data_IF_206556106729
#
_entry.id   IF_206556106729
#
_cell.length_a   1.000
_cell.length_b   1.000
_cell.length_c   1.000
_cell.angle_alpha   90.00
_cell.angle_beta   90.00
_cell.angle_gamma   90.00
#
_symmetry.space_group_name_H-M   'P 1'
#
loop_
_entity.id
_entity.type
_entity.pdbx_description
1 polymer ?
#
# COMPACT_ATOMS: atom_id res chain seq x y z
N UNK A 1 8.02 4.84 16.04
CA UNK A 1 8.62 3.40 16.69
C UNK A 1 9.62 3.26 16.66
N UNK A 2 10.58 2.25 18.06
CA UNK A 2 12.09 2.62 18.28
C UNK A 2 12.14 0.71 18.33
N UNK A 3 13.28 0.92 17.67
CA UNK A 3 14.26 -0.54 17.54
C UNK A 3 15.69 -0.57 18.41
N UNK A 4 15.42 -1.86 18.94
CA UNK A 4 17.16 -2.27 19.42
C UNK A 4 17.54 -3.32 19.04
N UNK A 5 18.80 -4.22 18.87
CA UNK A 5 19.29 -4.84 19.24
C UNK A 5 20.18 -5.28 20.27
N UNK A 6 19.20 -6.89 20.40
CA UNK A 6 19.30 -7.57 21.92
C UNK A 6 19.87 -9.02 21.58
N UNK A 7 20.76 -9.43 21.83
CA UNK A 7 21.24 -10.87 21.62
C UNK A 7 21.94 -11.00 20.44
N UNK A 8 21.79 -10.40 19.66
CA UNK A 8 21.82 -10.57 18.13
C UNK A 8 20.38 -10.87 17.07
N UNK A 9 19.55 -10.27 18.29
CA UNK A 9 18.07 -10.15 17.33
C UNK A 9 17.74 -8.40 17.46
N UNK A 10 17.03 -7.56 16.96
CA UNK A 10 16.36 -6.77 16.44
C UNK A 10 15.23 -6.78 17.03
N UNK A 11 15.06 -5.98 17.98
CA UNK A 11 13.77 -6.13 19.34
C UNK A 11 12.65 -4.81 18.90
N UNK A 12 11.23 -4.83 18.11
CA UNK A 12 10.92 -3.19 17.80
C UNK A 12 9.76 -3.31 19.00
N UNK A 13 9.66 -1.55 19.52
CA UNK A 13 9.18 -1.26 20.68
C UNK A 13 8.35 -0.17 20.18
N UNK A 14 7.05 -0.55 20.56
CA UNK A 14 5.62 0.60 20.29
C UNK A 14 5.64 1.39 21.39
N UNK A 15 6.01 0.68 22.32
CA UNK A 15 6.38 2.14 23.68
C UNK A 15 7.58 1.67 24.29
N UNK A 16 9.01 3.08 24.57
CA UNK A 16 9.34 2.98 25.09
C UNK A 16 8.91 2.52 26.63
N UNK A 17 9.93 1.42 27.47
CA UNK A 17 9.53 0.71 28.43
C UNK A 17 9.80 1.54 29.71
N UNK A 18 9.30 1.70 30.77
CA UNK A 18 9.17 3.17 31.81
C UNK A 18 10.66 2.59 33.06
N UNK A 19 10.97 1.19 32.85
CA UNK A 19 11.69 0.67 33.62
C UNK A 19 13.12 0.43 33.05
N UNK A 20 13.93 0.42 32.87
CA UNK A 20 15.21 -0.04 31.98
C UNK A 20 16.57 0.16 32.38
N UNK A 21 17.42 -1.35 32.67
CA UNK A 21 18.43 -1.33 33.39
C UNK A 21 19.77 -0.90 32.16
N UNK A 22 19.80 0.64 31.83
CA UNK A 22 21.27 0.85 31.00
C UNK A 22 22.03 1.35 32.05
N UNK A 23 23.01 2.51 30.99
CA UNK A 23 24.01 2.63 31.48
C UNK A 23 23.52 3.97 32.60
N UNK A 24 22.45 4.62 32.95
CA UNK A 24 22.40 5.59 33.92
C UNK A 24 20.88 5.56 34.52
N UNK A 25 20.75 5.88 35.09
CA UNK A 25 19.19 6.26 35.81
C UNK A 25 18.42 7.23 35.41
N UNK A 26 17.71 6.89 34.67
CA UNK A 26 16.35 7.96 34.32
C UNK A 26 15.24 8.21 35.31
N UNK A 27 15.66 9.75 35.82
CA UNK A 27 14.37 10.18 36.45
C UNK A 27 13.10 10.19 35.88
N UNK A 28 11.97 9.72 36.56
CA UNK A 28 10.83 9.73 35.73
C UNK A 28 10.20 8.57 34.95
N UNK A 29 10.98 7.49 34.83
CA UNK A 29 11.00 6.39 33.97
C UNK A 29 11.44 6.79 32.43
N UNK A 30 12.52 5.71 32.16
CA UNK A 30 12.90 5.74 30.92
C UNK A 30 12.21 6.15 29.60
N UNK A 31 10.77 5.92 29.41
CA UNK A 31 9.71 6.39 28.44
C UNK A 31 9.98 8.04 28.17
N UNK A 32 10.52 8.99 29.42
CA UNK A 32 10.98 10.44 29.28
C UNK A 32 12.13 10.40 29.31
N UNK A 33 12.89 9.60 28.42
CA UNK A 33 14.32 9.86 27.94
C UNK A 33 14.32 10.33 26.68
N UNK A 34 15.73 11.56 26.63
CA UNK A 34 15.84 12.07 25.14
C UNK A 34 15.87 11.06 24.06
N UNK A 35 16.15 11.41 22.99
CA UNK A 35 16.09 10.95 21.76
C UNK A 35 17.82 10.15 21.73
N UNK A 36 18.54 11.20 22.49
CA UNK A 36 20.35 11.49 22.05
C UNK A 36 20.14 10.27 23.72
N UNK A 37 19.67 10.29 24.40
CA UNK A 37 19.69 9.19 25.83
C UNK A 37 19.01 7.59 25.23
N UNK A 38 17.95 7.94 24.51
CA UNK A 38 17.43 6.89 23.73
C UNK A 38 18.85 5.82 23.02
N UNK A 39 19.04 7.10 22.19
CA UNK A 39 20.42 6.51 21.14
C UNK A 39 21.46 5.85 21.65
N UNK A 40 21.76 6.92 22.59
CA UNK A 40 23.26 5.98 23.71
C UNK A 40 22.74 4.22 24.30
N UNK A 41 21.22 4.33 24.20
CA UNK A 41 21.00 2.62 24.57
C UNK A 41 20.84 2.16 24.28
N UNK A 42 20.85 2.53 22.95
CA UNK A 42 20.68 1.82 21.32
C UNK A 42 19.36 1.50 21.10
N UNK A 43 18.44 2.51 21.06
CA UNK A 43 17.13 2.51 20.67
C UNK A 43 17.27 3.45 19.52
N UNK A 44 17.11 3.40 18.92
CA UNK A 44 17.02 3.88 17.21
C UNK A 44 15.21 4.02 16.34
N UNK A 45 15.17 5.18 15.56
CA UNK A 45 13.95 5.15 14.73
C UNK A 45 13.93 3.63 13.92
N UNK A 46 12.87 3.54 14.05
CA UNK A 46 12.12 2.25 12.68
C UNK A 46 11.65 3.24 11.54
N UNK A 47 12.73 3.52 10.55
CA UNK A 47 12.20 4.70 9.52
C UNK A 47 11.36 3.38 8.18
N UNK A 48 10.43 3.54 7.86
CA UNK A 48 9.99 2.61 6.80
C UNK A 48 10.37 3.21 5.52
N UNK A 49 11.49 2.50 4.28
CA UNK A 49 11.35 3.17 3.40
C UNK A 49 10.42 3.75 2.15
N UNK A 50 10.55 4.83 1.59
CA UNK A 50 9.19 4.66 0.31
C UNK A 50 9.43 3.37 -0.82
N UNK A 51 8.01 2.97 -1.16
CA UNK A 51 8.19 1.74 -1.57
C UNK A 51 6.58 1.55 -2.47
N UNK A 52 6.63 1.43 -3.00
CA UNK A 52 5.45 0.40 -4.02
C UNK A 52 4.67 -0.60 -4.00
N UNK A 53 3.67 -0.91 -2.59
CA UNK A 53 3.42 -1.77 -2.17
C UNK A 53 2.34 -3.11 -2.81
N UNK A 54 2.28 -2.49 -4.39
CA UNK A 54 1.58 -3.29 -5.67
C UNK A 54 3.02 -4.26 -6.00
N UNK A 55 3.86 -3.42 -6.19
CA UNK A 55 5.26 -4.19 -7.09
C UNK A 55 6.48 -4.86 -6.09
N UNK A 56 6.49 -3.56 -5.05
CA UNK A 56 7.54 -3.96 -3.93
C UNK A 56 7.14 -4.66 -2.53
N UNK A 57 8.02 -5.24 -1.76
CA UNK A 57 7.72 -5.32 -0.52
C UNK A 57 8.98 -5.17 0.07
N UNK A 58 8.99 -4.67 1.31
CA UNK A 58 10.11 -4.36 2.58
C UNK A 58 10.09 -5.71 3.32
N UNK A 59 11.64 -5.90 3.49
CA UNK A 59 12.00 -7.10 4.08
C UNK A 59 13.59 -6.88 4.90
N UNK A 60 13.95 -7.66 5.71
CA UNK A 60 15.26 -7.33 6.19
C UNK A 60 15.58 -6.28 6.78
N UNK A 61 14.69 -5.99 8.33
CA UNK A 61 14.73 -5.09 9.08
C UNK A 61 16.42 -4.89 9.57
N UNK A 62 17.46 -3.74 9.25
CA UNK A 62 18.54 -3.79 10.02
C UNK A 62 19.24 -2.51 10.30
N UNK A 63 20.02 -1.97 11.36
CA UNK A 63 20.64 -1.13 11.36
C UNK A 63 21.13 -0.38 10.39
N UNK A 64 20.47 0.84 9.93
CA UNK A 64 21.37 1.63 9.13
C UNK A 64 22.45 2.95 9.52
N UNK A 65 23.55 2.82 9.77
CA UNK A 65 24.44 3.88 10.39
C UNK A 65 24.16 5.36 9.71
N UNK A 66 23.96 5.51 8.31
CA UNK A 66 24.17 6.77 7.53
C UNK A 66 22.55 7.39 7.04
N UNK A 67 21.44 6.97 7.79
CA UNK A 67 20.36 7.69 7.01
C UNK A 67 20.85 9.19 7.20
N UNK A 68 20.41 9.46 5.88
CA UNK A 68 20.44 10.88 5.47
C UNK A 68 18.76 11.45 5.78
N UNK A 69 18.98 12.71 6.24
CA UNK A 69 17.73 13.45 6.93
C UNK A 69 18.28 14.85 6.80
N UNK A 70 17.09 16.10 6.74
CA UNK A 70 17.38 17.39 6.88
C UNK A 70 17.24 17.78 8.35
N UNK A 71 18.10 18.60 9.19
CA UNK A 71 17.71 19.00 10.26
C UNK A 71 16.84 19.84 10.81
N UNK A 72 16.69 20.31 12.09
CA UNK A 72 15.97 21.05 12.34
C UNK A 72 16.35 22.84 11.60
N UNK A 73 17.70 22.71 11.05
CA UNK A 73 17.94 24.16 10.68
C UNK A 73 17.75 24.26 9.30
N UNK A 74 17.34 22.94 8.61
CA UNK A 74 17.58 22.80 7.14
C UNK A 74 18.71 22.51 6.63
N UNK A 75 19.57 21.72 7.29
CA UNK A 75 21.13 21.31 7.01
C UNK A 75 21.21 19.47 7.17
N UNK A 76 21.68 19.18 5.66
CA UNK A 76 21.80 17.65 5.56
C UNK A 76 22.79 17.41 6.48
N UNK A 77 22.02 15.81 7.39
CA UNK A 77 23.18 15.35 8.34
C UNK A 77 22.57 13.73 7.87
N UNK A 78 23.30 12.93 8.96
CA UNK A 78 22.52 11.45 9.12
C UNK A 78 22.73 11.16 10.52
N UNK A 79 21.75 9.98 10.55
CA UNK A 79 22.05 9.33 11.79
C UNK A 79 21.70 7.98 11.58
N UNK A 80 21.87 7.20 12.82
CA UNK A 80 21.54 5.44 12.65
C UNK A 80 20.01 5.47 13.01
N UNK A 81 19.85 4.58 12.49
CA UNK A 81 18.10 3.97 12.02
C UNK A 81 18.25 2.95 11.84
N UNK A 82 16.99 2.28 12.13
CA UNK A 82 16.53 0.76 11.65
C UNK A 82 15.69 1.19 10.56
N UNK A 83 16.22 0.60 9.58
CA UNK A 83 15.33 0.09 8.42
C UNK A 83 15.16 -0.85 7.76
N UNK A 84 14.34 -1.18 6.68
CA UNK A 84 14.05 -1.95 5.95
C UNK A 84 14.43 -2.29 4.22
N UNK A 85 15.20 -3.20 3.87
CA UNK A 85 15.52 -2.92 2.40
C UNK A 85 14.01 -3.77 1.44
N UNK A 86 13.61 -2.80 0.61
CA UNK A 86 13.01 -2.82 -0.70
C UNK A 86 13.19 -3.99 -1.97
N UNK A 87 12.76 -4.77 -1.84
CA UNK A 87 12.52 -5.38 -2.85
C UNK A 87 11.69 -5.63 -3.87
N UNK A 88 11.52 -5.51 -5.13
CA UNK A 88 10.81 -6.17 -6.07
C UNK A 88 10.17 -7.84 -5.98
N UNK A 89 8.68 -7.59 -6.00
CA UNK A 89 7.63 -9.18 -5.89
C UNK A 89 8.12 -9.85 -7.00
N UNK A 90 8.02 -11.33 -7.03
CA UNK A 90 8.23 -12.02 -7.81
C UNK A 90 6.72 -12.28 -8.29
N UNK A 91 6.56 -11.30 -9.87
CA UNK A 91 4.91 -12.02 -10.55
C UNK A 91 5.25 -12.69 -11.28
N UNK A 92 4.86 -13.86 -10.65
CA UNK A 92 5.08 -15.17 -12.25
C UNK A 92 4.15 -14.85 -13.40
N UNK A 93 2.75 -14.39 -13.38
CA UNK A 93 2.35 -14.02 -14.75
C UNK A 93 2.62 -12.88 -15.20
N UNK A 94 2.38 -13.32 -16.99
CA UNK A 94 3.19 -12.46 -17.64
C UNK A 94 2.16 -11.44 -17.72
N UNK A 95 2.57 -10.61 -18.49
CA UNK A 95 1.66 -9.42 -18.93
C UNK A 95 0.29 -9.91 -19.55
N UNK A 96 0.28 -11.00 -20.69
CA UNK A 96 -0.99 -10.63 -21.23
C UNK A 96 -1.99 -11.66 -19.91
N UNK A 97 -1.02 -12.32 -19.05
CA UNK A 97 -2.11 -13.11 -18.10
C UNK A 97 -3.18 -11.82 -17.29
N UNK A 98 -1.79 -11.28 -17.14
CA UNK A 98 -2.46 -9.95 -15.99
C UNK A 98 -3.82 -9.39 -16.60
N UNK A 99 -3.35 -8.90 -17.62
CA UNK A 99 -4.38 -7.78 -18.23
C UNK A 99 -5.42 -8.99 -18.53
N UNK A 100 -5.72 -10.28 -19.07
CA UNK A 100 -7.05 -10.62 -19.16
C UNK A 100 -7.89 -11.05 -17.82
N UNK A 101 -6.35 -11.33 -16.45
CA UNK A 101 -7.26 -11.59 -15.08
C UNK A 101 -7.90 -10.54 -14.98
N UNK A 102 -6.75 -8.98 -15.23
CA UNK A 102 -7.65 -7.49 -14.92
C UNK A 102 -9.05 -7.23 -14.97
N UNK A 103 -9.23 -7.52 -16.75
CA UNK A 103 -10.00 -7.38 -17.68
C UNK A 103 -11.47 -8.22 -17.24
N UNK A 104 -11.31 -9.37 -16.23
CA UNK A 104 -12.15 -10.25 -15.88
C UNK A 104 -13.13 -9.71 -14.23
N UNK A 105 -11.65 -8.91 -13.92
CA UNK A 105 -11.98 -8.31 -12.63
C UNK A 105 -12.99 -7.18 -13.08
N UNK A 106 -12.94 -6.10 -13.94
CA UNK A 106 -13.21 -5.40 -14.43
C UNK A 106 -14.89 -5.49 -14.65
N UNK A 107 -15.25 -6.68 -15.59
CA UNK A 107 -15.97 -7.14 -15.85
C UNK A 107 -16.75 -7.38 -15.13
N UNK A 108 -16.52 -8.55 -13.82
CA UNK A 108 -17.37 -8.96 -12.77
C UNK A 108 -17.76 -7.64 -11.28
N UNK A 109 -16.89 -6.30 -11.86
CA UNK A 109 -17.72 -5.46 -10.72
C UNK A 109 -18.96 -4.55 -11.98
N UNK A 110 -18.56 -4.70 -13.10
CA UNK A 110 -19.40 -4.20 -14.35
C UNK A 110 -20.81 -5.26 -14.23
N UNK A 111 -20.86 -6.28 -13.74
CA UNK A 111 -22.02 -7.36 -13.87
C UNK A 111 -22.65 -7.04 -12.22
N UNK A 112 -21.78 -6.55 -11.07
CA UNK A 112 -22.66 -6.34 -9.94
C UNK A 112 -23.10 -5.42 -10.14
N UNK A 113 -22.56 -4.36 -10.47
CA UNK A 113 -23.33 -3.13 -10.95
C UNK A 113 -24.77 -3.30 -11.75
N UNK A 114 -24.46 -4.10 -12.81
CA UNK A 114 -25.83 -4.10 -13.66
C UNK A 114 -26.66 -4.93 -13.58
N UNK A 115 -26.43 -5.81 -12.51
CA UNK A 115 -27.27 -7.12 -12.10
C UNK A 115 -28.63 -6.72 -11.34
N UNK A 116 -28.50 -4.88 -10.17
CA UNK A 116 -29.13 -4.57 -9.58
C UNK A 116 -30.69 -4.47 -11.05
N UNK A 117 -30.67 -3.68 -11.52
CA UNK A 117 -31.30 -2.93 -12.79
C UNK A 117 -31.54 -4.23 -14.02
N UNK A 118 -31.14 -5.31 -13.86
CA UNK A 118 -31.25 -6.68 -14.45
C UNK A 118 -32.73 -6.71 -15.37
N UNK A 119 -33.84 -6.77 -13.84
CA UNK A 119 -34.87 -7.25 -14.50
C UNK A 119 -35.83 -6.24 -14.61
N UNK A 120 -35.22 -4.73 -15.22
CA UNK A 120 -36.20 -3.50 -16.31
C UNK A 120 -35.58 -3.81 -17.65
N UNK A 121 -34.54 -5.10 -17.93
CA UNK A 121 -34.66 -5.48 -19.25
C UNK A 121 -35.09 -6.49 -19.25
N UNK A 122 -35.42 -7.72 -18.52
CA UNK A 122 -36.10 -8.89 -18.56
C UNK A 122 -37.66 -8.37 -18.80
N UNK A 123 -38.07 -7.37 -18.15
CA UNK A 123 -39.13 -6.72 -17.88
C UNK A 123 -39.70 -5.98 -19.26
N UNK A 124 -38.98 -5.93 -19.50
CA UNK A 124 -39.01 -5.28 -20.78
C UNK A 124 -38.87 -6.24 -22.18
N UNK A 125 -38.17 -7.15 -21.97
CA UNK A 125 -38.38 -8.28 -22.89
C UNK A 125 -39.55 -9.21 -23.04
N UNK A 126 -40.35 -9.59 -21.52
CA UNK A 126 -41.12 -10.51 -21.26
C UNK A 126 -42.67 -9.74 -22.16
N UNK A 127 -43.01 -7.96 -21.42
CA UNK A 127 -44.19 -7.51 -21.58
C UNK A 127 -44.24 -6.11 -22.62
N UNK A 128 -42.61 -5.80 -22.57
CA UNK A 128 -42.57 -4.50 -23.87
C UNK A 128 -42.70 -3.23 -22.60
N UNK A 129 -42.38 -3.08 -21.85
CA UNK A 129 -42.33 -2.09 -20.93
C UNK A 129 -41.14 -2.03 -20.29
N UNK A 130 -41.22 -0.49 -21.40
CA UNK A 130 -39.72 0.47 -21.52
C UNK A 130 -39.32 0.46 -20.11
N UNK A 131 -37.74 0.37 -20.10
CA UNK A 131 -36.68 0.91 -19.24
C UNK A 131 -36.72 2.18 -18.39
N UNK A 132 -36.96 2.97 -17.68
CA UNK A 132 -37.15 4.34 -17.38
C UNK A 132 -35.47 4.66 -17.74
N UNK A 133 -35.64 6.36 -18.21
CA UNK A 133 -34.19 6.73 -19.22
C UNK A 133 -33.29 7.06 -18.16
N UNK A 134 -33.52 7.01 -17.44
CA UNK A 134 -32.39 7.06 -16.23
C UNK A 134 -31.54 6.03 -15.45
N UNK A 135 -32.33 5.02 -15.78
CA UNK A 135 -31.89 3.44 -15.44
C UNK A 135 -31.20 2.94 -16.99
N UNK A 136 -31.48 3.71 -17.77
CA UNK A 136 -30.74 3.35 -19.44
C UNK A 136 -29.65 3.59 -19.32
N UNK A 137 -29.74 5.27 -19.10
CA UNK A 137 -28.33 6.27 -18.81
C UNK A 137 -27.03 5.31 -18.30
N UNK A 138 -27.80 4.81 -17.02
CA UNK A 138 -26.64 4.29 -15.91
C UNK A 138 -26.21 3.60 -16.60
N UNK A 139 -26.74 2.42 -17.15
CA UNK A 139 -26.68 1.13 -17.53
C UNK A 139 -25.42 1.43 -18.74
N UNK A 140 -25.63 2.04 -19.55
CA UNK A 140 -24.96 2.39 -20.87
C UNK A 140 -23.45 3.23 -20.32
N UNK A 141 -23.47 4.38 -19.39
CA UNK A 141 -22.26 4.51 -18.88
C UNK A 141 -21.38 3.56 -18.14
N UNK A 142 -22.18 2.69 -17.66
CA UNK A 142 -21.09 1.58 -16.96
C UNK A 142 -20.80 0.30 -18.25
N UNK A 143 -21.75 0.23 -19.60
CA UNK A 143 -21.14 -0.63 -20.64
C UNK A 143 -19.76 0.14 -21.12
N UNK A 144 -20.09 1.44 -21.59
CA UNK A 144 -19.16 2.39 -21.90
C UNK A 144 -18.12 2.60 -21.42
N UNK A 145 -17.96 2.91 -19.68
CA UNK A 145 -16.94 2.68 -19.20
C UNK A 145 -16.17 1.67 -18.87
N UNK A 146 -16.87 0.38 -19.18
CA UNK A 146 -15.86 -1.38 -19.47
C UNK A 146 -15.43 -1.19 -20.60
N UNK A 147 -15.52 -0.92 -21.60
CA UNK A 147 -15.21 -0.80 -22.80
C UNK A 147 -14.09 0.12 -22.68
N UNK A 148 -14.10 1.51 -22.16
CA UNK A 148 -12.77 2.16 -22.25
C UNK A 148 -11.12 2.15 -21.45
N UNK A 149 -12.23 1.27 -20.38
CA UNK A 149 -10.99 0.76 -19.71
C UNK A 149 -10.31 -0.17 -19.90
N UNK A 150 -11.12 -1.66 -20.65
CA UNK A 150 -10.64 -2.81 -21.20
C UNK A 150 -9.43 -2.15 -22.36
N UNK A 151 -9.91 -0.97 -22.95
CA UNK A 151 -9.15 -0.78 -24.11
C UNK A 151 -7.54 -0.14 -23.69
N UNK A 152 -8.17 0.88 -22.52
CA UNK A 152 -6.91 1.44 -21.67
C UNK A 152 -6.29 -0.17 -20.96
N UNK A 153 -6.23 -0.90 -20.36
CA UNK A 153 -6.02 -2.09 -19.82
C UNK A 153 -4.89 -2.85 -21.26
N UNK A 154 -5.17 -2.88 -22.35
CA UNK A 154 -4.73 -3.40 -23.30
C UNK A 154 -3.57 -3.36 -23.51
N UNK A 155 -3.40 -1.47 -23.65
CA UNK A 155 -2.46 -0.56 -23.84
C UNK A 155 -1.41 -0.39 -23.38
N UNK A 156 -1.72 -0.98 -21.92
CA UNK A 156 -0.67 -1.03 -20.96
C UNK A 156 0.79 -1.82 -21.25
N UNK A 157 1.73 -1.86 -21.19
CA UNK A 157 3.15 -2.97 -21.51
C UNK A 157 3.73 -3.21 -20.23
N UNK A 158 3.87 -2.88 -19.14
CA UNK A 158 4.10 -3.47 -17.76
C UNK A 158 3.57 -4.03 -17.24
N UNK A 159 4.38 -5.42 -15.93
CA UNK A 159 3.73 -5.37 -15.17
C UNK A 159 2.63 -4.81 -14.03
N UNK A 160 3.57 -3.58 -13.70
CA UNK A 160 3.32 -3.00 -12.89
C UNK A 160 2.62 -1.90 -13.08
N UNK A 161 2.31 -1.08 -14.64
CA UNK A 161 0.91 -0.53 -15.02
C UNK A 161 -0.34 -1.18 -14.73
N UNK A 162 -0.47 -2.25 -15.45
CA UNK A 162 -1.51 -3.38 -15.27
C UNK A 162 -1.98 -3.63 -13.98
N UNK A 163 -0.71 -3.81 -12.95
CA UNK A 163 -1.77 -4.03 -11.70
C UNK A 163 -1.96 -2.78 -10.94
N UNK A 164 -1.51 -1.85 -11.05
CA UNK A 164 -1.77 -0.47 -10.56
C UNK A 164 -2.87 0.55 -11.38
N UNK A 165 -3.60 -0.20 -12.42
CA UNK A 165 -4.91 0.16 -13.01
C UNK A 165 -6.25 0.31 -12.29
N UNK A 166 -6.71 1.61 -12.13
CA UNK A 166 -7.79 1.99 -11.38
C UNK A 166 -8.61 1.36 -12.63
N UNK A 167 -9.37 -0.18 -11.85
CA UNK A 167 -10.77 -0.75 -12.73
C UNK A 167 -12.39 -0.26 -11.77
N UNK A 168 -11.98 0.82 -10.77
CA UNK A 168 -13.65 0.98 -9.85
C UNK A 168 -14.11 2.03 -10.73
N UNK A 169 -15.61 1.98 -10.48
CA UNK A 169 -16.21 2.71 -11.67
C UNK A 169 -17.04 3.89 -10.56
#
# INVERSE_FOLDING_TARGET
MKARLESGKIVKYSKIPSEWKGTKHYIGGFHNATTEELEAEGFFDVIVPDYDPVIQVIHNLHLEGSWAYTDIDGNDATREVFTYDVKDKTISETVAELKTRRIKELKSLAYDKLSITDWYAIRKAENGTEIPSDIQTERDAIRTNVSTKEAKINALKTKASVLKYDINF
#
